data_IF_216817261739
#
_entry.id   IF_216817261739
#
_cell.length_a   1.000
_cell.length_b   1.000
_cell.length_c   1.000
_cell.angle_alpha   90.00
_cell.angle_beta   90.00
_cell.angle_gamma   90.00
#
_symmetry.space_group_name_H-M   'P 1'
#
loop_
_entity.id
_entity.type
_entity.pdbx_description
1 polymer ?
#
# COMPACT_ATOMS: atom_id res chain seq x y z
N UNK A 1 34.35 -8.04 -5.24
CA UNK A 1 35.05 -8.24 -6.62
C UNK A 1 34.04 -7.54 -7.89
N UNK A 2 34.39 -6.68 -8.67
CA UNK A 2 33.83 -5.80 -9.30
C UNK A 2 34.66 -5.94 -11.10
N UNK A 3 33.45 -6.50 -11.67
CA UNK A 3 33.45 -6.59 -13.25
C UNK A 3 32.45 -6.34 -14.42
N UNK A 4 32.01 -5.54 -14.82
CA UNK A 4 31.56 -5.22 -15.91
C UNK A 4 30.39 -6.22 -16.67
N UNK A 5 28.82 -6.70 -16.37
CA UNK A 5 27.89 -6.12 -17.44
C UNK A 5 28.12 -6.69 -18.88
N UNK A 6 27.64 -7.77 -19.06
CA UNK A 6 26.91 -8.10 -20.16
C UNK A 6 25.31 -9.01 -19.91
N UNK A 7 24.10 -7.90 -20.52
CA UNK A 7 22.90 -8.84 -20.94
C UNK A 7 22.96 -9.49 -20.08
N UNK A 8 21.92 -9.97 -18.98
CA UNK A 8 21.49 -11.02 -18.55
C UNK A 8 20.05 -10.29 -17.65
N UNK A 9 18.94 -11.20 -18.28
CA UNK A 9 17.35 -10.84 -17.88
C UNK A 9 17.31 -11.27 -16.57
N UNK A 10 17.35 -10.21 -15.58
CA UNK A 10 16.96 -10.40 -14.51
C UNK A 10 15.83 -11.57 -13.95
N UNK A 11 16.30 -13.01 -13.60
CA UNK A 11 15.25 -13.97 -13.13
C UNK A 11 14.81 -13.19 -12.01
N UNK A 12 13.34 -13.35 -11.99
CA UNK A 12 11.99 -13.00 -10.66
C UNK A 12 12.27 -14.42 -10.22
N UNK A 13 12.55 -14.25 -9.07
CA UNK A 13 12.42 -15.26 -8.02
C UNK A 13 10.96 -15.47 -7.77
N UNK A 14 10.08 -16.06 -8.11
CA UNK A 14 8.59 -16.74 -7.54
C UNK A 14 8.60 -16.94 -6.45
N UNK A 15 7.58 -16.36 -5.26
CA UNK A 15 7.44 -16.88 -4.05
C UNK A 15 7.04 -18.49 -3.86
N UNK A 16 7.32 -19.42 -4.56
CA UNK A 16 7.33 -20.78 -4.70
C UNK A 16 8.70 -21.81 -4.59
N UNK A 17 9.53 -21.06 -4.72
CA UNK A 17 11.03 -21.92 -5.28
C UNK A 17 11.07 -22.84 -4.20
N UNK A 18 10.95 -24.26 -4.36
CA UNK A 18 11.91 -24.58 -3.06
C UNK A 18 13.39 -24.49 -2.97
N UNK A 19 14.09 -24.63 -1.72
CA UNK A 19 15.49 -24.36 -1.04
C UNK A 19 16.17 -25.12 -2.11
N UNK A 20 15.77 -26.01 -3.10
CA UNK A 20 16.89 -27.18 -3.63
C UNK A 20 16.58 -26.42 -5.04
N UNK A 21 16.10 -25.52 -5.44
CA UNK A 21 16.39 -24.71 -6.72
C UNK A 21 17.05 -23.33 -6.64
N UNK A 22 17.03 -22.52 -5.33
CA UNK A 22 17.86 -22.20 -5.06
C UNK A 22 19.42 -22.49 -4.98
N UNK A 23 19.56 -24.01 -4.27
CA UNK A 23 20.85 -24.55 -4.17
C UNK A 23 21.21 -25.15 -5.86
N UNK A 24 20.22 -25.36 -6.39
CA UNK A 24 20.72 -26.14 -7.62
C UNK A 24 21.46 -24.57 -8.70
N UNK A 25 20.41 -23.50 -8.69
CA UNK A 25 20.43 -22.27 -9.44
C UNK A 25 22.09 -21.83 -8.63
N UNK A 26 22.49 -22.04 -7.72
CA UNK A 26 23.87 -21.83 -7.01
C UNK A 26 24.70 -22.34 -7.29
N UNK A 27 24.70 -23.85 -7.78
CA UNK A 27 25.72 -24.47 -8.11
C UNK A 27 25.61 -24.37 -9.26
N UNK A 28 25.01 -24.52 -10.23
CA UNK A 28 24.86 -24.39 -11.72
C UNK A 28 25.59 -22.55 -12.71
N UNK A 29 25.18 -21.85 -11.60
CA UNK A 29 25.67 -20.27 -11.47
C UNK A 29 27.41 -20.78 -11.23
N UNK A 30 27.82 -21.01 -10.01
CA UNK A 30 29.10 -21.50 -9.57
C UNK A 30 29.80 -22.68 -10.46
N UNK A 31 29.27 -23.30 -11.20
CA UNK A 31 29.72 -24.22 -12.05
C UNK A 31 30.50 -23.37 -13.71
N UNK A 32 29.31 -22.19 -13.88
CA UNK A 32 29.52 -21.78 -14.99
C UNK A 32 30.31 -20.38 -14.65
N UNK A 33 30.75 -20.07 -13.57
CA UNK A 33 31.40 -18.86 -12.91
C UNK A 33 30.58 -17.55 -13.39
N UNK A 34 28.76 -17.46 -13.34
CA UNK A 34 27.97 -16.73 -13.54
C UNK A 34 28.48 -15.67 -12.20
N UNK A 35 27.91 -14.02 -12.38
CA UNK A 35 27.95 -13.73 -11.40
C UNK A 35 26.42 -13.74 -10.51
N UNK A 36 25.65 -13.61 -9.69
CA UNK A 36 24.25 -14.29 -8.51
C UNK A 36 24.28 -12.96 -8.51
N UNK A 37 22.93 -12.05 -8.97
CA UNK A 37 22.50 -10.86 -8.33
C UNK A 37 21.21 -11.35 -7.19
N UNK A 38 21.81 -11.53 -6.41
CA UNK A 38 20.56 -12.13 -5.34
C UNK A 38 21.29 -11.56 -3.84
N UNK A 39 20.58 -10.86 -2.68
CA UNK A 39 20.94 -10.83 -1.79
C UNK A 39 19.84 -12.03 -0.63
N UNK A 40 20.92 -12.62 0.13
CA UNK A 40 20.78 -13.35 1.22
C UNK A 40 20.71 -12.41 2.46
N UNK A 41 19.53 -11.94 3.02
CA UNK A 41 19.09 -11.63 4.37
C UNK A 41 18.69 -12.92 5.50
N UNK A 42 19.76 -12.78 6.43
CA UNK A 42 19.47 -13.72 7.41
C UNK A 42 18.67 -12.66 8.16
N UNK A 43 17.24 -13.22 8.47
CA UNK A 43 16.03 -12.89 9.35
C UNK A 43 16.14 -13.58 10.76
N UNK A 44 15.96 -12.76 11.65
CA UNK A 44 15.86 -13.02 13.15
C UNK A 44 15.14 -14.14 13.27
N UNK A 45 15.45 -15.09 14.19
CA UNK A 45 14.53 -16.54 14.59
C UNK A 45 12.94 -16.39 14.47
N UNK A 46 12.49 -15.19 15.20
CA UNK A 46 11.17 -15.08 15.64
C UNK A 46 10.20 -14.32 14.00
N UNK A 47 10.54 -13.68 13.50
CA UNK A 47 10.90 -13.47 12.27
C UNK A 47 9.99 -14.07 11.02
N UNK A 48 11.73 -14.72 11.13
CA UNK A 48 11.36 -16.30 10.58
C UNK A 48 10.59 -17.00 10.79
N UNK A 49 9.92 -17.65 11.72
CA UNK A 49 9.32 -18.47 11.74
C UNK A 49 7.29 -17.67 11.71
N UNK A 50 7.34 -16.61 11.76
CA UNK A 50 6.46 -15.34 11.62
C UNK A 50 6.06 -15.54 9.46
N UNK A 51 7.20 -15.39 9.20
CA UNK A 51 6.97 -15.46 7.67
C UNK A 51 7.15 -16.94 7.21
N UNK A 52 7.71 -17.88 7.78
CA UNK A 52 7.23 -19.56 7.42
C UNK A 52 5.38 -19.81 7.68
N UNK A 53 5.68 -19.13 8.78
CA UNK A 53 3.52 -19.60 9.34
C UNK A 53 3.02 -18.56 8.01
N UNK A 54 3.46 -17.55 7.18
CA UNK A 54 2.34 -16.89 6.14
C UNK A 54 2.32 -17.49 5.38
N UNK A 55 3.41 -17.70 4.76
CA UNK A 55 4.21 -18.53 3.33
C UNK A 55 3.08 -19.96 4.06
N UNK A 56 3.09 -20.45 4.66
CA UNK A 56 2.08 -22.06 4.69
C UNK A 56 0.87 -21.59 5.17
N UNK A 57 0.08 -20.41 5.52
CA UNK A 57 -1.52 -19.78 5.38
C UNK A 57 -1.69 -19.41 3.95
N UNK A 58 -0.91 -18.66 2.97
CA UNK A 58 -1.24 -18.13 1.92
C UNK A 58 -1.06 -19.60 1.09
N UNK A 59 -0.07 -20.69 1.23
CA UNK A 59 0.42 -21.84 0.32
C UNK A 59 -1.21 -22.42 0.89
N UNK A 60 -1.87 -22.73 1.76
CA UNK A 60 -3.11 -23.48 2.17
C UNK A 60 -4.06 -22.28 1.31
N UNK A 61 -4.05 -21.64 1.97
CA UNK A 61 -5.59 -20.95 1.08
C UNK A 61 -5.90 -21.04 -0.88
N UNK A 62 -4.19 -20.65 -1.00
CA UNK A 62 -4.34 -21.27 -2.11
C UNK A 62 -4.47 -22.67 -2.61
N UNK A 63 -4.35 -23.78 -2.33
CA UNK A 63 -4.97 -25.31 -1.65
C UNK A 63 -6.39 -25.43 -1.91
N UNK A 64 -6.81 -24.28 -0.70
CA UNK A 64 -8.37 -24.44 -0.72
C UNK A 64 -9.03 -23.98 -1.81
N UNK A 65 -8.33 -22.76 -2.41
CA UNK A 65 -9.24 -21.96 -3.45
C UNK A 65 -8.89 -22.52 -4.59
N UNK A 66 -8.06 -23.46 -5.04
CA UNK A 66 -8.43 -24.05 -5.88
C UNK A 66 -8.88 -25.80 -5.93
N UNK A 67 -8.82 -26.23 -4.86
CA UNK A 67 -10.07 -27.27 -4.12
C UNK A 67 -11.78 -26.60 -4.59
N UNK A 68 -11.90 -25.38 -4.27
CA UNK A 68 -13.38 -24.70 -4.20
C UNK A 68 -13.79 -24.60 -5.90
N UNK A 69 -12.61 -24.41 -6.94
CA UNK A 69 -12.62 -24.09 -8.41
C UNK A 69 -12.77 -25.41 -8.94
N UNK A 70 -12.04 -26.55 -8.30
CA UNK A 70 -12.44 -27.85 -8.90
C UNK A 70 -13.32 -28.76 -8.50
N UNK A 71 -14.26 -28.34 -7.65
CA UNK A 71 -15.37 -28.80 -6.73
C UNK A 71 -16.41 -27.79 -7.66
N UNK A 72 -16.06 -26.14 -7.87
CA UNK A 72 -17.26 -25.86 -9.00
C UNK A 72 -17.43 -26.65 -10.01
N UNK A 73 -16.49 -26.71 -10.40
CA UNK A 73 -16.58 -27.18 -12.30
C UNK A 73 -16.90 -28.51 -12.37
N UNK A 74 -16.68 -29.51 -11.30
CA UNK A 74 -17.49 -30.98 -11.33
C UNK A 74 -19.18 -30.76 -11.03
N UNK A 75 -19.83 -29.95 -10.07
CA UNK A 75 -20.56 -29.27 -9.77
C UNK A 75 -21.70 -29.09 -11.16
N UNK A 76 -21.06 -28.03 -11.68
CA UNK A 76 -21.18 -27.88 -13.18
C UNK A 76 -21.25 -28.95 -14.44
N UNK A 77 -20.19 -29.59 -14.49
CA UNK A 77 -20.42 -30.69 -15.37
C UNK A 77 -21.36 -31.51 -14.81
N UNK A 78 -21.74 -32.31 -13.52
CA UNK A 78 -22.75 -32.63 -13.50
C UNK A 78 -24.26 -32.21 -13.18
N UNK A 79 -24.53 -30.69 -13.53
CA UNK A 79 -25.61 -30.31 -13.89
C UNK A 79 -26.03 -30.51 -15.77
N UNK A 80 -24.53 -29.99 -16.15
CA UNK A 80 -24.79 -30.11 -17.58
C UNK A 80 -24.77 -31.60 -18.32
N UNK A 81 -24.14 -32.77 -17.52
CA UNK A 81 -24.94 -34.00 -17.94
C UNK A 81 -26.40 -34.76 -17.26
N UNK A 82 -26.59 -34.12 -16.32
CA UNK A 82 -27.93 -34.12 -16.09
C UNK A 82 -29.08 -33.43 -16.71
N UNK A 83 -28.80 -32.16 -17.21
CA UNK A 83 -29.27 -31.15 -18.23
C UNK A 83 -29.60 -31.96 -19.57
N UNK A 84 -28.17 -32.74 -19.70
CA UNK A 84 -28.64 -33.41 -21.50
C UNK A 84 -28.99 -34.76 -21.18
N UNK A 85 -28.74 -35.26 -20.44
CA UNK A 85 -29.94 -36.84 -20.04
C UNK A 85 -31.24 -36.18 -19.92
N UNK A 86 -31.91 -35.34 -19.09
CA UNK A 86 -32.93 -34.78 -19.41
C UNK A 86 -33.81 -34.25 -21.12
N UNK A 87 -32.64 -33.85 -21.71
CA UNK A 87 -33.14 -33.45 -23.11
C UNK A 87 -32.99 -34.68 -23.88
N UNK A 88 -32.44 -35.86 -23.85
CA UNK A 88 -32.65 -37.21 -24.61
C UNK A 88 -33.63 -37.75 -24.06
N UNK A 89 -34.18 -37.66 -23.04
CA UNK A 89 -35.57 -38.15 -22.75
C UNK A 89 -36.44 -37.68 -23.18
N UNK A 90 -36.58 -36.28 -22.83
CA UNK A 90 -37.56 -35.23 -23.73
C UNK A 90 -37.58 -35.96 -25.02
N UNK A 91 -36.40 -35.57 -26.06
CA UNK A 91 -36.32 -36.08 -27.26
C UNK A 91 -37.09 -37.20 -27.38
N UNK A 92 -36.47 -37.99 -27.06
CA UNK A 92 -36.92 -39.72 -27.30
C UNK A 92 -38.45 -39.83 -26.82
N UNK A 93 -39.39 -39.28 -25.96
CA UNK A 93 -40.54 -39.14 -25.71
C UNK A 93 -41.52 -38.69 -26.51
N UNK A 94 -40.73 -37.80 -27.25
CA UNK A 94 -41.47 -37.03 -28.53
C UNK A 94 -41.46 -37.97 -30.18
N UNK A 95 -40.81 -38.86 -30.20
CA UNK A 95 -40.75 -39.98 -31.15
C UNK A 95 -41.79 -41.22 -30.70
N UNK A 96 -42.19 -41.17 -29.48
CA UNK A 96 -42.96 -42.26 -29.61
C UNK A 96 -44.34 -42.39 -29.84
N UNK A 97 -45.12 -41.40 -29.87
CA UNK A 97 -46.39 -40.79 -30.43
C UNK A 97 -46.83 -40.48 -31.60
N UNK A 98 -46.35 -41.19 -32.60
CA UNK A 98 -47.38 -40.67 -34.20
C UNK A 98 -49.31 -41.43 -34.22
N UNK A 99 -49.58 -40.01 -34.55
CA UNK A 99 -51.08 -40.06 -34.74
C UNK A 99 -52.20 -40.09 -33.41
N UNK A 100 -52.71 -39.21 -33.11
CA UNK A 100 -53.95 -38.50 -33.62
C UNK A 100 -54.22 -36.98 -33.29
N UNK A 101 -55.04 -36.41 -33.99
CA UNK A 101 -55.04 -34.89 -33.90
C UNK A 101 -56.39 -34.96 -33.08
N UNK A 102 -55.91 -33.17 -32.05
CA UNK A 102 -57.20 -32.61 -32.26
C UNK A 102 -56.62 -30.84 -31.95
N UNK A 103 -57.04 -30.12 -32.60
CA UNK A 103 -56.72 -28.51 -32.80
C UNK A 103 -57.73 -28.22 -31.37
N UNK A 104 -56.73 -27.34 -30.66
CA UNK A 104 -57.97 -26.18 -30.23
C UNK A 104 -56.95 -25.20 -29.48
N UNK A 105 -57.03 -23.81 -29.97
CA UNK A 105 -56.45 -22.89 -29.04
C UNK A 105 -57.19 -21.98 -28.03
N UNK A 106 -56.08 -22.17 -26.53
CA UNK A 106 -56.54 -21.36 -25.73
C UNK A 106 -54.97 -20.89 -25.06
N UNK A 107 -54.86 -19.83 -24.76
CA UNK A 107 -53.90 -19.05 -24.37
C UNK A 107 -54.36 -18.77 -22.43
N UNK A 108 -53.23 -19.18 -21.90
CA UNK A 108 -53.73 -19.12 -20.07
C UNK A 108 -52.09 -18.39 -19.63
N UNK A 109 -52.12 -16.93 -19.70
CA UNK A 109 -51.48 -16.07 -18.86
C UNK A 109 -51.22 -16.91 -17.22
N UNK A 110 -50.11 -17.49 -16.84
CA UNK A 110 -49.61 -17.40 -15.49
C UNK A 110 -48.80 -16.52 -14.94
N UNK A 111 -49.38 -16.01 -13.72
CA UNK A 111 -48.63 -14.91 -12.94
C UNK A 111 -47.65 -15.91 -11.87
N UNK A 112 -46.83 -15.24 -10.88
CA UNK A 112 -46.34 -15.15 -9.90
C UNK A 112 -46.68 -14.30 -9.42
N UNK A 113 -46.97 -14.85 -7.66
CA UNK A 113 -47.32 -14.09 -6.60
C UNK A 113 -46.07 -14.36 -5.56
N UNK A 114 -46.40 -13.02 -4.91
CA UNK A 114 -45.43 -12.13 -3.27
C UNK A 114 -44.52 -12.85 -2.95
N UNK A 115 -43.58 -12.51 -1.38
CA UNK A 115 -43.63 -11.25 -1.46
C UNK A 115 -42.19 -10.88 -0.96
N UNK A 116 -41.47 -10.32 -0.59
CA UNK A 116 -40.52 -10.25 0.51
C UNK A 116 -40.71 -8.41 0.81
N UNK A 117 -40.63 -8.63 2.33
CA UNK A 117 -41.26 -7.15 3.04
C UNK A 117 -40.07 -6.19 3.46
N UNK A 118 -40.69 -5.36 2.71
CA UNK A 118 -39.82 -3.68 3.29
C UNK A 118 -40.27 -3.34 5.14
N UNK A 119 -39.45 -3.25 5.53
CA UNK A 119 -39.51 -2.56 6.93
C UNK A 119 -39.02 -1.42 6.90
N UNK A 120 -39.45 -0.38 6.35
CA UNK A 120 -39.14 1.07 7.10
C UNK A 120 -40.06 1.58 8.46
N UNK A 121 -39.30 1.49 9.41
CA UNK A 121 -39.50 2.20 10.66
C UNK A 121 -39.58 3.53 10.77
N UNK A 122 -40.53 4.36 10.45
CA UNK A 122 -40.71 5.62 11.18
C UNK A 122 -40.91 5.81 12.20
N UNK A 123 -40.18 6.74 12.72
CA UNK A 123 -40.45 7.27 14.54
C UNK A 123 -39.87 9.07 14.15
N UNK A 124 -40.53 9.75 14.70
CA UNK A 124 -40.85 10.68 14.91
C UNK A 124 -41.41 10.96 16.40
N UNK A 125 -40.92 12.28 17.47
CA UNK A 125 -41.83 13.01 17.75
C UNK A 125 -40.65 14.44 18.14
N UNK A 126 -41.41 15.33 18.05
CA UNK A 126 -40.77 16.73 18.27
C UNK A 126 -41.30 16.77 20.06
N UNK A 127 -40.01 17.44 20.70
CA UNK A 127 -40.32 18.81 21.30
C UNK A 127 -40.39 19.17 22.62
N UNK A 128 -39.54 19.36 23.41
CA UNK A 128 -39.77 20.70 24.43
C UNK A 128 -38.47 21.49 24.93
N UNK A 129 -38.80 23.09 24.84
CA UNK A 129 -37.98 23.85 25.56
C UNK A 129 -37.27 23.28 26.79
N UNK A 130 -36.15 24.43 27.36
CA UNK A 130 -36.16 24.99 28.60
C UNK A 130 -34.96 25.90 28.39
N UNK A 131 -35.03 27.21 28.11
CA UNK A 131 -34.06 28.21 28.38
C UNK A 131 -33.69 28.50 29.59
N UNK A 132 -31.73 28.38 30.25
CA UNK A 132 -31.50 28.91 31.38
C UNK A 132 -30.16 29.32 30.90
N UNK A 133 -30.58 31.03 30.67
CA UNK A 133 -29.84 32.11 30.56
C UNK A 133 -29.31 32.35 31.93
N UNK A 134 -27.99 32.55 32.46
CA UNK A 134 -27.56 33.38 33.57
C UNK A 134 -26.19 33.76 33.63
N UNK A 135 -25.88 34.81 32.70
CA UNK A 135 -24.42 35.84 32.79
C UNK A 135 -25.02 36.60 34.55
N UNK A 136 -23.21 36.29 34.85
CA UNK A 136 -23.27 36.66 35.65
C UNK A 136 -22.34 37.56 35.92
N UNK A 137 -22.13 38.87 36.13
CA UNK A 137 -20.56 39.27 36.40
C UNK A 137 -20.51 40.10 37.51
N UNK A 138 -19.08 39.65 37.78
CA UNK A 138 -18.24 40.55 38.69
C UNK A 138 -17.22 41.37 38.25
N UNK A 139 -17.16 42.51 38.26
CA UNK A 139 -16.14 43.69 38.16
C UNK A 139 -15.69 43.61 39.71
N UNK A 140 -14.23 43.34 40.02
CA UNK A 140 -13.90 44.03 41.39
C UNK A 140 -11.99 44.50 41.20
N UNK A 141 -11.70 45.50 41.07
CA UNK A 141 -10.42 46.67 40.78
C UNK A 141 -9.61 45.71 42.18
N UNK A 142 -8.16 45.73 42.38
CA UNK A 142 -7.14 46.38 43.26
C UNK A 142 -6.53 44.80 42.55
N UNK A 143 -5.09 45.21 43.06
CA UNK A 143 -3.89 45.90 43.01
C UNK A 143 -2.65 45.18 43.01
N UNK A 144 -1.67 46.21 42.96
CA UNK A 144 -0.39 45.83 42.37
C UNK A 144 0.16 45.01 43.24
N UNK A 145 0.56 43.72 43.79
CA UNK A 145 1.13 43.75 45.33
C UNK A 145 2.53 42.22 44.66
N UNK A 146 3.65 42.44 44.39
CA UNK A 146 4.45 41.65 43.76
C UNK A 146 4.51 40.99 45.63
N UNK A 147 5.05 39.67 45.49
CA UNK A 147 5.84 38.78 46.32
C UNK A 147 6.76 38.00 45.96
N UNK A 148 7.88 37.82 45.57
CA UNK A 148 8.24 36.90 44.63
C UNK A 148 8.17 35.41 45.61
N UNK A 149 7.30 34.64 45.14
CA UNK A 149 7.19 33.37 45.29
C UNK A 149 8.08 31.88 44.61
N UNK A 150 8.56 31.35 44.77
CA UNK A 150 9.49 30.00 44.29
C UNK A 150 8.77 29.67 43.05
N UNK A 151 9.71 29.79 42.32
CA UNK A 151 10.08 29.62 40.47
C UNK A 151 10.35 27.84 40.68
N UNK A 152 10.22 27.52 41.73
CA UNK A 152 10.80 26.10 41.66
C UNK A 152 9.91 24.91 41.57
N UNK A 153 8.72 25.11 41.70
CA UNK A 153 7.37 23.84 41.44
C UNK A 153 6.73 24.29 40.43
N UNK A 154 6.55 25.56 39.77
CA UNK A 154 5.83 24.90 38.66
C UNK A 154 7.13 24.99 37.07
N UNK A 155 8.35 24.96 37.22
CA UNK A 155 9.21 24.72 36.45
C UNK A 155 9.36 23.05 36.73
N UNK A 156 9.04 22.40 37.54
CA UNK A 156 9.03 20.44 37.83
C UNK A 156 8.07 20.09 36.81
N UNK A 157 6.26 21.05 37.51
CA UNK A 157 5.41 20.27 36.60
C UNK A 157 5.02 20.57 35.11
N UNK A 158 6.20 21.85 34.73
CA UNK A 158 5.92 22.05 33.52
C UNK A 158 7.25 21.40 32.43
N UNK A 159 8.11 20.48 33.50
CA UNK A 159 9.44 19.70 32.50
C UNK A 159 8.77 18.46 32.46
N UNK A 160 7.94 17.66 33.37
CA UNK A 160 6.61 17.00 33.98
C UNK A 160 5.83 16.88 32.69
N UNK A 161 4.88 17.82 32.59
CA UNK A 161 3.79 18.01 31.77
C UNK A 161 4.83 17.80 30.20
N UNK A 162 5.81 18.55 29.54
CA UNK A 162 6.53 18.81 28.53
C UNK A 162 7.06 17.11 28.22
N UNK A 163 7.42 16.15 29.14
CA UNK A 163 7.78 14.85 28.91
C UNK A 163 6.88 13.65 29.34
N UNK A 164 5.73 13.83 29.74
CA UNK A 164 4.50 13.33 29.38
C UNK A 164 3.93 13.59 28.25
N UNK A 165 3.29 14.65 27.77
CA UNK A 165 3.13 15.03 26.60
C UNK A 165 4.11 14.72 25.47
N UNK A 166 5.58 14.45 25.33
CA UNK A 166 6.35 13.77 24.94
C UNK A 166 6.35 12.19 24.38
N UNK A 167 6.03 11.88 25.44
CA UNK A 167 5.72 10.38 25.46
C UNK A 167 4.60 9.73 24.65
N UNK A 168 3.38 10.86 24.88
CA UNK A 168 2.37 10.20 24.77
C UNK A 168 1.79 10.55 22.88
N UNK A 169 3.12 11.56 22.68
CA UNK A 169 3.13 11.79 21.11
C UNK A 169 4.18 10.74 20.73
N UNK A 170 4.95 10.16 21.14
CA UNK A 170 5.31 8.78 21.06
C UNK A 170 5.24 7.47 20.38
N UNK A 171 4.41 7.51 21.32
CA UNK A 171 3.45 6.35 21.76
C UNK A 171 2.49 5.35 20.54
N UNK A 172 2.65 4.83 19.42
CA UNK A 172 2.03 4.26 18.84
C UNK A 172 1.42 2.72 18.91
N UNK A 173 0.84 2.24 18.16
CA UNK A 173 0.53 0.85 18.39
C UNK A 173 -0.11 0.11 16.97
N UNK A 174 -0.20 -1.44 16.52
CA UNK A 174 -0.59 -1.56 15.36
C UNK A 174 -1.71 -1.31 14.55
N UNK A 175 -2.70 -0.99 15.86
CA UNK A 175 -3.69 -1.15 15.46
C UNK A 175 -4.80 0.54 14.70
N UNK A 176 -3.72 1.46 14.50
CA UNK A 176 -3.96 2.61 14.26
C UNK A 176 -2.96 3.61 14.07
N UNK A 177 -1.75 2.08 13.11
CA UNK A 177 -0.52 2.48 12.42
C UNK A 177 -0.92 2.77 11.06
N UNK A 178 -0.36 3.01 9.87
CA UNK A 178 -0.46 2.74 8.55
C UNK A 178 1.23 2.67 8.04
N UNK A 179 0.91 2.01 7.14
CA UNK A 179 2.52 2.07 6.54
C UNK A 179 1.95 2.51 5.19
N UNK A 180 2.82 3.73 4.74
CA UNK A 180 2.48 4.35 3.45
C UNK A 180 3.66 4.47 2.67
N UNK A 181 3.58 3.99 1.62
CA UNK A 181 4.87 3.56 0.62
C UNK A 181 4.54 4.40 -0.72
N UNK A 182 5.59 5.48 -0.91
CA UNK A 182 5.69 6.53 -1.90
C UNK A 182 6.42 6.37 -3.22
N UNK A 183 5.88 6.30 -4.28
CA UNK A 183 6.63 6.59 -5.53
C UNK A 183 7.36 5.18 -5.69
N UNK A 184 7.05 3.98 -5.01
CA UNK A 184 7.97 3.14 -5.37
C UNK A 184 7.02 2.04 -6.37
N UNK A 185 7.19 2.30 -7.82
CA UNK A 185 6.68 1.96 -8.70
C UNK A 185 7.48 1.82 -9.66
N UNK A 186 7.18 0.76 -11.07
CA UNK A 186 8.33 0.49 -12.11
C UNK A 186 8.48 1.68 -13.02
N UNK A 187 7.74 2.99 -13.04
CA UNK A 187 8.36 4.20 -13.63
C UNK A 187 9.31 4.38 -12.98
N UNK A 188 9.49 4.50 -11.50
CA UNK A 188 10.60 5.06 -10.98
C UNK A 188 11.67 3.89 -10.71
N UNK A 189 11.32 2.77 -10.53
CA UNK A 189 12.93 2.26 -9.83
C UNK A 189 13.22 1.37 -11.35
N UNK A 190 12.98 1.39 -12.42
CA UNK A 190 13.50 0.63 -13.51
C UNK A 190 13.80 1.75 -14.65
N UNK A 191 15.00 1.57 -15.81
CA UNK A 191 15.59 2.86 -16.32
C UNK A 191 14.37 2.22 -17.66
N UNK A 192 13.54 1.16 -18.22
CA UNK A 192 12.94 0.77 -19.17
C UNK A 192 11.38 1.68 -18.30
N UNK A 193 11.16 1.77 -17.25
CA UNK A 193 10.01 2.03 -16.47
C UNK A 193 8.93 3.00 -17.24
N UNK A 194 9.36 4.37 -18.09
CA UNK A 194 8.85 5.21 -18.24
C UNK A 194 8.25 5.33 -19.25
N UNK A 195 8.35 4.02 -20.39
CA UNK A 195 7.70 3.38 -21.81
C UNK A 195 8.37 2.80 -22.39
N UNK A 196 7.99 1.80 -22.71
CA UNK A 196 8.34 0.88 -23.97
C UNK A 196 7.49 1.39 -25.06
N UNK A 197 7.66 3.20 -25.77
CA UNK A 197 7.25 3.68 -26.95
C UNK A 197 8.05 5.05 -26.83
N UNK A 198 9.22 4.84 -27.62
CA UNK A 198 10.19 5.54 -28.23
C UNK A 198 11.11 5.21 -29.02
N UNK A 199 10.39 4.20 -29.98
CA UNK A 199 10.69 3.81 -31.44
C UNK A 199 10.74 4.87 -32.01
N UNK A 200 10.99 5.91 -32.36
CA UNK A 200 11.93 6.50 -33.38
C UNK A 200 12.46 7.57 -32.76
N UNK A 201 13.88 7.76 -32.37
CA UNK A 201 15.34 8.73 -32.13
C UNK A 201 16.40 8.02 -31.83
N UNK A 202 17.39 7.94 -32.41
CA UNK A 202 18.71 7.29 -32.43
C UNK A 202 19.05 6.41 -31.27
N UNK A 203 19.71 5.46 -31.70
CA UNK A 203 20.76 4.53 -31.01
C UNK A 203 22.01 5.29 -30.15
N UNK A 204 21.69 6.59 -29.21
CA UNK A 204 23.18 7.25 -28.76
C UNK A 204 23.19 7.47 -27.73
N UNK A 205 21.89 7.24 -27.11
CA UNK A 205 22.21 7.91 -25.27
C UNK A 205 22.20 6.94 -24.71
N UNK A 206 22.69 6.32 -24.08
CA UNK A 206 22.96 5.38 -22.85
C UNK A 206 22.35 6.03 -21.55
N UNK A 207 22.34 6.62 -21.35
CA UNK A 207 21.80 7.53 -20.34
C UNK A 207 19.61 8.08 -20.03
N UNK A 208 19.38 7.40 -18.91
CA UNK A 208 18.21 8.10 -18.56
C UNK A 208 17.06 9.07 -18.83
N UNK A 209 16.51 9.72 -19.52
CA UNK A 209 15.58 10.73 -20.02
C UNK A 209 16.02 12.03 -18.82
N UNK A 210 15.32 11.12 -17.52
CA UNK A 210 15.30 11.67 -15.96
C UNK A 210 16.29 12.10 -15.80
N UNK A 211 17.43 11.22 -16.04
CA UNK A 211 18.90 11.60 -15.32
C UNK A 211 19.72 11.18 -14.53
N UNK A 212 19.08 9.73 -14.08
CA UNK A 212 18.95 8.75 -13.21
C UNK A 212 20.15 8.16 -13.60
N UNK A 213 21.46 7.83 -12.68
CA UNK A 213 22.56 6.87 -13.13
C UNK A 213 22.43 5.59 -12.42
N UNK A 214 23.39 4.58 -13.08
CA UNK A 214 22.91 3.24 -12.39
C UNK A 214 23.58 3.23 -10.91
N UNK A 215 23.93 3.90 -9.88
CA UNK A 215 24.14 3.93 -8.80
C UNK A 215 22.65 3.86 -8.30
N UNK A 216 21.90 5.03 -8.38
CA UNK A 216 20.46 5.20 -8.17
C UNK A 216 19.58 4.50 -8.34
N UNK A 217 19.56 2.99 -9.47
CA UNK A 217 19.17 1.76 -9.70
C UNK A 217 19.46 0.72 -8.70
N UNK A 218 20.99 0.94 -8.67
CA UNK A 218 22.21 -0.08 -7.49
C UNK A 218 20.92 0.10 -5.93
N UNK A 219 20.88 1.54 -5.81
CA UNK A 219 20.02 1.27 -4.69
C UNK A 219 19.24 0.92 -4.31
N UNK A 220 17.85 1.10 -5.26
CA UNK A 220 16.62 0.73 -5.58
C UNK A 220 16.66 -0.83 -5.14
N UNK A 221 17.36 -1.20 -6.17
CA UNK A 221 17.28 -2.89 -6.41
C UNK A 221 18.22 -3.84 -4.71
N UNK A 222 18.98 -3.08 -4.29
CA UNK A 222 20.35 -3.53 -3.10
C UNK A 222 19.89 -2.97 -1.77
N UNK A 223 19.13 -2.10 -1.73
CA UNK A 223 18.96 -1.16 -0.42
C UNK A 223 17.48 -1.04 -0.18
N UNK A 224 16.48 0.36 -1.30
CA UNK A 224 15.70 0.29 -1.12
C UNK A 224 14.39 -0.70 -1.04
N UNK A 225 14.01 -1.52 -1.82
CA UNK A 225 13.58 -2.38 -2.41
C UNK A 225 13.46 -3.62 -1.05
N UNK A 226 14.57 -3.98 -0.81
CA UNK A 226 15.06 -4.98 0.00
C UNK A 226 14.46 -4.45 1.90
N UNK A 227 14.58 -3.35 1.74
CA UNK A 227 14.40 -2.78 2.86
C UNK A 227 12.91 -2.89 3.37
N UNK A 228 12.27 -2.16 2.16
CA UNK A 228 10.44 -2.63 1.92
C UNK A 228 10.17 -3.49 2.23
N UNK A 229 10.76 -4.84 1.73
CA UNK A 229 10.75 -6.07 1.86
C UNK A 229 10.47 -6.44 3.38
N UNK A 230 11.58 -6.28 3.68
CA UNK A 230 11.22 -6.53 5.09
C UNK A 230 10.16 -5.68 6.35
N UNK A 231 10.37 -4.71 6.13
CA UNK A 231 9.33 -3.94 6.60
C UNK A 231 8.00 -4.44 6.34
N UNK A 232 7.33 -4.56 4.83
CA UNK A 232 6.41 -5.07 4.68
C UNK A 232 6.12 -6.47 5.08
N UNK A 233 6.89 -7.45 5.62
CA UNK A 233 6.90 -8.74 6.11
C UNK A 233 6.15 -8.60 7.54
N UNK A 234 7.16 -7.47 8.29
CA UNK A 234 6.22 -7.16 9.56
C UNK A 234 4.87 -6.56 9.96
N UNK A 235 4.98 -5.70 9.22
CA UNK A 235 3.66 -4.78 9.30
C UNK A 235 2.39 -5.95 8.30
N UNK A 236 2.57 -6.83 7.61
CA UNK A 236 1.48 -7.55 7.29
C UNK A 236 1.50 -9.20 8.17
N UNK A 237 2.44 -9.23 8.86
CA UNK A 237 2.28 -10.00 10.23
C UNK A 237 2.09 -9.69 11.42
N UNK A 238 1.76 -8.07 11.40
CA UNK A 238 1.07 -7.45 12.93
C UNK A 238 -0.38 -7.07 12.37
N UNK A 239 -1.23 -7.48 13.30
CA UNK A 239 -2.62 -7.36 13.14
C UNK A 239 -2.80 -6.18 13.16
N UNK A 240 -3.78 -5.31 12.04
CA UNK A 240 -4.39 -4.18 12.35
C UNK A 240 -3.64 -2.94 11.83
N UNK A 241 -2.36 -3.33 11.28
CA UNK A 241 -1.64 -2.37 10.09
C UNK A 241 -2.01 -2.23 9.13
N UNK A 242 -1.89 -1.06 8.82
CA UNK A 242 -2.89 -0.86 7.04
C UNK A 242 -1.57 -0.78 6.54
N UNK A 243 -1.84 -1.08 5.09
CA UNK A 243 -0.28 -0.85 3.94
C UNK A 243 -1.11 0.06 2.64
N UNK A 244 -0.40 1.06 2.59
CA UNK A 244 -0.73 1.88 1.70
C UNK A 244 0.12 2.50 0.56
N UNK A 245 -0.37 2.03 -0.80
CA UNK A 245 0.48 2.42 -1.71
C UNK A 245 0.22 3.81 -2.61
N UNK A 246 1.28 4.87 -2.38
CA UNK A 246 0.41 5.93 -3.48
C UNK A 246 1.19 5.77 -4.66
N UNK A 247 0.48 5.61 -5.78
CA UNK A 247 1.10 5.14 -7.17
C UNK A 247 0.20 6.80 -8.49
N UNK A 248 1.92 7.09 -9.34
CA UNK A 248 1.60 8.27 -10.13
C UNK A 248 0.93 7.55 -11.44
N UNK A 249 -0.06 7.80 -11.78
CA UNK A 249 -0.75 7.25 -12.70
C UNK A 249 -1.92 8.08 -12.94
N UNK A 250 -1.89 8.76 -14.82
CA UNK A 250 -2.70 9.18 -14.82
C UNK A 250 -4.56 9.02 -15.57
N UNK A 251 -4.85 9.78 -14.86
CA UNK A 251 -6.57 8.89 -14.85
C UNK A 251 -6.87 9.42 -16.82
N UNK A 252 -6.41 9.64 -17.32
CA UNK A 252 -6.90 10.25 -18.79
C UNK A 252 -5.45 9.69 -19.50
N UNK A 253 -6.02 9.16 -21.11
CA UNK A 253 -4.93 8.82 -21.94
C UNK A 253 -3.68 9.88 -22.15
N UNK A 254 -3.80 11.27 -22.29
CA UNK A 254 -2.83 12.28 -22.42
C UNK A 254 -2.52 12.60 -21.48
N UNK A 255 -2.78 11.74 -20.15
CA UNK A 255 -2.21 13.18 -18.97
C UNK A 255 -2.76 14.49 -18.80
N UNK A 256 -3.79 15.08 -19.09
CA UNK A 256 -4.09 16.32 -19.08
C UNK A 256 -4.33 16.87 -17.94
N UNK A 257 -5.39 15.73 -17.52
CA UNK A 257 -5.57 16.33 -15.85
C UNK A 257 -4.37 16.42 -14.39
N UNK A 258 -3.09 16.08 -15.38
CA UNK A 258 -2.08 16.04 -14.10
C UNK A 258 -1.69 17.05 -13.98
N UNK A 259 -1.18 17.30 -12.47
CA UNK A 259 -0.63 18.62 -11.86
C UNK A 259 0.24 19.36 -12.70
N UNK A 260 0.01 20.52 -12.90
CA UNK A 260 1.14 21.56 -13.20
C UNK A 260 2.72 20.62 -13.28
N UNK A 261 3.06 20.73 -12.18
CA UNK A 261 4.17 20.13 -11.50
C UNK A 261 4.50 18.98 -12.03
N UNK A 262 3.33 17.52 -12.49
CA UNK A 262 4.04 16.88 -13.07
C UNK A 262 3.83 16.90 -14.59
N UNK A 263 3.48 18.18 -14.99
CA UNK A 263 3.34 18.36 -16.55
C UNK A 263 4.96 18.76 -16.96
N UNK A 264 5.21 20.02 -16.12
CA UNK A 264 6.18 20.51 -16.06
C UNK A 264 7.86 19.71 -15.92
N UNK A 265 7.61 18.64 -14.80
CA UNK A 265 8.87 17.82 -14.79
C UNK A 265 8.61 16.39 -15.89
N UNK A 266 7.75 16.26 -17.13
CA UNK A 266 7.72 15.60 -18.05
C UNK A 266 7.28 14.20 -17.58
N UNK A 267 6.66 14.27 -16.16
CA UNK A 267 6.13 12.69 -15.65
C UNK A 267 4.71 12.44 -16.18
N UNK A 268 4.53 11.46 -17.00
CA UNK A 268 3.50 10.84 -17.81
C UNK A 268 3.54 9.21 -17.65
N UNK A 269 2.40 8.71 -16.51
CA UNK A 269 2.18 7.77 -16.44
C UNK A 269 0.62 7.40 -16.74
N UNK A 270 1.01 6.30 -18.01
CA UNK A 270 -0.42 5.46 -18.30
C UNK A 270 -1.42 5.20 -17.45
N UNK A 271 -2.64 5.21 -17.94
CA UNK A 271 -3.41 4.03 -16.59
C UNK A 271 -3.21 3.28 -17.61
N UNK A 272 -3.01 2.47 -16.49
CA UNK A 272 -3.00 0.81 -16.64
C UNK A 272 -1.33 0.04 -17.12
N UNK A 273 -0.51 1.41 -17.08
CA UNK A 273 0.58 1.04 -18.03
C UNK A 273 1.68 0.17 -16.93
N UNK A 274 2.65 -0.21 -17.89
CA UNK A 274 3.44 -0.80 -16.96
C UNK A 274 4.42 -0.04 -16.17
N UNK A 275 4.63 1.70 -16.33
CA UNK A 275 5.60 2.32 -15.36
C UNK A 275 4.14 2.76 -13.67
N UNK A 276 2.84 2.84 -13.89
CA UNK A 276 2.12 2.24 -12.99
C UNK A 276 1.94 1.15 -11.94
N UNK A 277 2.70 0.28 -12.47
CA UNK A 277 2.88 -1.02 -11.94
C UNK A 277 4.19 -0.84 -10.68
N UNK A 278 3.14 -1.86 -9.61
CA UNK A 278 4.91 -1.59 -8.41
C UNK A 278 5.54 -2.92 -8.80
N UNK A 279 6.94 -2.59 -8.61
CA UNK A 279 7.50 -3.88 -8.70
C UNK A 279 7.45 -4.90 -7.97
N UNK A 280 7.52 -6.58 -8.87
CA UNK A 280 6.45 -7.70 -8.50
C UNK A 280 7.45 -8.28 -6.80
N UNK A 281 8.68 -7.93 -6.63
CA UNK A 281 9.18 -7.70 -5.30
C UNK A 281 8.59 -7.45 -4.14
N UNK A 282 7.94 -6.31 -4.20
CA UNK A 282 6.55 -5.70 -3.18
C UNK A 282 5.67 -5.28 -3.58
N UNK A 283 4.89 -6.18 -4.62
CA UNK A 283 3.81 -6.09 -4.72
C UNK A 283 2.79 -5.98 -3.77
N UNK A 284 1.58 -5.25 -4.47
CA UNK A 284 0.64 -5.00 -3.11
C UNK A 284 -0.62 -6.53 -3.23
N UNK A 285 -0.59 -6.78 -1.79
CA UNK A 285 -1.64 -7.69 -1.86
C UNK A 285 -2.79 -7.32 -2.21
N UNK A 286 -3.89 -7.65 -3.35
CA UNK A 286 -4.92 -7.25 -3.24
C UNK A 286 -6.28 -7.03 -2.51
N UNK A 287 -5.90 -8.36 -1.65
CA UNK A 287 -7.28 -8.53 -0.58
C UNK A 287 -7.11 -7.64 0.63
N UNK A 288 -5.94 -7.11 0.81
CA UNK A 288 -5.22 -6.14 2.33
C UNK A 288 -4.78 -4.82 1.64
N UNK A 289 -4.41 -4.61 0.97
CA UNK A 289 -3.36 -3.39 0.78
C UNK A 289 -3.94 -2.46 -0.27
N UNK A 290 -3.89 -0.95 0.15
CA UNK A 290 -5.05 0.07 -0.21
C UNK A 290 -3.98 0.84 -1.51
N UNK A 291 -4.07 0.80 -2.32
CA UNK A 291 -3.68 1.38 -3.81
C UNK A 291 -4.44 2.50 -3.90
N UNK A 292 -3.83 3.98 -4.07
CA UNK A 292 -4.00 4.74 -4.29
C UNK A 292 -3.38 5.44 -5.61
N UNK A 293 -4.12 5.54 -6.55
CA UNK A 293 -3.72 6.25 -7.72
C UNK A 293 -3.77 7.76 -7.94
N UNK A 294 -2.35 8.35 -7.94
CA UNK A 294 -2.01 9.83 -7.83
C UNK A 294 -2.01 10.83 -8.99
N UNK A 295 -2.36 12.12 -9.56
CA UNK A 295 -2.04 13.31 -10.51
C UNK A 295 -1.37 13.91 -10.13
N UNK A 296 -1.00 14.28 -9.03
CA UNK A 296 -0.38 15.41 -7.91
C UNK A 296 0.45 15.23 -7.30
N UNK A 297 1.67 15.59 -6.92
CA UNK A 297 2.68 15.71 -6.08
C UNK A 297 2.26 14.73 -4.74
N UNK A 298 1.60 16.10 -4.03
CA UNK A 298 0.90 15.71 -2.46
C UNK A 298 -0.05 14.58 -2.57
N UNK A 299 0.45 13.43 -1.99
CA UNK A 299 -0.44 12.07 -1.85
C UNK A 299 -2.28 12.76 -1.09
N UNK A 300 -1.79 13.35 -0.08
CA UNK A 300 -2.98 14.14 0.47
C UNK A 300 -4.13 14.80 -0.51
N UNK A 301 -3.14 16.04 -1.03
CA UNK A 301 -3.76 16.59 -1.98
C UNK A 301 -4.47 15.81 -3.19
N UNK A 302 -3.68 15.07 -3.72
CA UNK A 302 -4.19 14.43 -4.97
C UNK A 302 -5.03 13.28 -4.70
N UNK A 303 -5.43 12.67 -3.30
CA UNK A 303 -5.51 11.07 -3.42
C UNK A 303 -6.81 11.25 -2.15
N UNK A 304 -7.88 10.75 -1.54
CA UNK A 304 -8.59 10.55 -0.81
C UNK A 304 -7.67 9.95 0.67
N UNK A 305 -6.65 9.73 0.77
CA UNK A 305 -5.88 9.33 1.35
C UNK A 305 -6.37 9.70 3.16
N UNK A 306 -6.40 10.50 3.47
CA UNK A 306 -6.99 11.36 4.65
C UNK A 306 -8.63 10.92 5.37
N UNK A 307 -9.15 10.71 4.12
CA UNK A 307 -10.40 10.21 4.20
C UNK A 307 -10.15 9.04 4.44
N UNK A 308 -9.45 7.93 4.66
CA UNK A 308 -9.31 6.89 4.07
C UNK A 308 -8.60 6.70 5.98
N UNK A 309 -7.32 6.82 5.94
CA UNK A 309 -7.21 7.38 7.20
C UNK A 309 -7.68 7.16 8.50
N UNK A 310 -8.64 8.40 8.50
CA UNK A 310 -9.20 9.17 9.30
C UNK A 310 -10.26 7.85 9.63
N UNK A 311 -10.96 7.12 8.41
CA UNK A 311 -12.16 5.87 8.89
C UNK A 311 -11.51 4.65 9.55
N UNK A 312 -9.95 4.31 9.00
CA UNK A 312 -9.70 3.49 9.60
C UNK A 312 -9.10 3.79 11.40
N UNK A 313 -9.65 4.71 11.55
CA UNK A 313 -8.75 5.66 13.28
C UNK A 313 -7.29 5.09 13.12
N UNK A 314 -6.52 5.84 12.10
CA UNK A 314 -5.46 5.51 12.13
C UNK A 314 -4.72 7.14 12.53
N UNK A 315 -4.09 6.90 13.33
CA UNK A 315 -3.13 8.16 13.79
C UNK A 315 -1.54 8.81 14.33
N UNK A 316 -1.24 7.21 13.49
CA UNK A 316 0.33 6.98 13.26
C UNK A 316 0.83 6.56 11.29
N UNK A 317 1.35 7.54 10.93
CA UNK A 317 1.60 7.09 9.87
C UNK A 317 3.48 6.83 9.57
N UNK A 318 3.74 5.28 8.79
CA UNK A 318 5.24 5.34 8.61
C UNK A 318 5.42 5.57 7.27
N UNK A 319 6.02 6.58 6.80
CA UNK A 319 6.50 6.92 5.78
C UNK A 319 7.56 6.11 4.75
N UNK A 320 7.43 5.44 3.77
CA UNK A 320 8.68 4.98 3.12
C UNK A 320 8.77 5.13 1.44
N UNK A 321 9.77 5.09 1.08
CA UNK A 321 9.68 4.94 -0.34
C UNK A 321 10.70 6.01 -1.39
N UNK A 322 10.26 6.70 -2.26
CA UNK A 322 11.24 7.74 -3.61
C UNK A 322 10.36 8.91 -3.31
N UNK A 323 11.26 10.03 -2.81
CA UNK A 323 10.68 11.75 -3.08
C UNK A 323 11.27 11.93 -4.65
N UNK A 324 9.85 11.83 -5.32
CA UNK A 324 10.03 12.30 -6.63
C UNK A 324 9.38 13.87 -6.50
N UNK A 325 9.95 14.91 -7.03
CA UNK A 325 9.87 16.35 -6.48
C UNK A 325 9.46 16.65 -4.84
N UNK A 326 9.74 15.89 -4.17
CA UNK A 326 9.78 16.10 -2.80
C UNK A 326 8.19 15.49 -2.32
N UNK A 327 7.54 14.49 -3.34
CA UNK A 327 6.46 13.93 -2.41
C UNK A 327 6.56 13.24 -0.99
N UNK A 328 7.76 12.63 -0.84
CA UNK A 328 7.29 12.47 0.69
C UNK A 328 7.61 13.69 1.55
N UNK A 329 8.69 14.61 0.88
CA UNK A 329 8.35 15.67 1.70
C UNK A 329 7.54 16.33 2.27
N UNK A 330 6.52 16.55 1.06
CA UNK A 330 5.24 17.27 1.07
C UNK A 330 4.15 16.21 2.13
N UNK A 331 4.62 14.69 1.69
CA UNK A 331 2.95 13.95 2.37
C UNK A 331 4.01 14.09 4.03
N UNK A 332 4.87 14.15 4.27
CA UNK A 332 5.73 14.07 5.89
C UNK A 332 5.10 15.35 6.30
N UNK A 333 4.69 16.38 5.51
CA UNK A 333 4.68 18.18 6.13
C UNK A 333 3.39 17.66 6.17
N UNK A 334 2.53 17.13 5.03
CA UNK A 334 1.12 17.19 5.55
C UNK A 334 0.30 16.62 6.18
N UNK A 335 0.92 15.26 6.30
CA UNK A 335 0.68 14.56 7.58
C UNK A 335 0.79 14.79 8.99
N UNK A 336 1.84 15.58 9.46
CA UNK A 336 1.91 16.51 10.33
C UNK A 336 0.90 17.76 10.82
N UNK A 337 0.83 18.61 9.98
CA UNK A 337 -0.08 19.58 10.21
C UNK A 337 -1.54 19.09 9.82
N UNK A 338 -1.22 17.86 9.40
CA UNK A 338 -3.19 17.13 10.07
C UNK A 338 -2.90 16.61 11.50
N UNK A 339 -2.27 16.81 11.88
CA UNK A 339 -2.30 15.74 12.91
C UNK A 339 -1.46 14.60 13.48
N UNK A 340 -1.44 13.29 12.26
CA UNK A 340 -0.68 12.20 12.31
C UNK A 340 0.54 12.58 13.28
N UNK A 341 1.10 11.57 14.26
CA UNK A 341 2.12 11.23 14.38
C UNK A 341 2.58 10.24 12.81
N UNK A 342 4.28 10.83 12.65
CA UNK A 342 5.00 10.34 11.42
C UNK A 342 6.24 9.86 11.59
N UNK A 343 6.45 8.55 11.47
CA UNK A 343 7.85 8.13 11.59
C UNK A 343 8.58 7.86 9.83
N UNK A 344 9.57 7.70 10.32
CA UNK A 344 10.27 7.56 8.25
C UNK A 344 11.24 6.94 8.70
N UNK A 345 11.32 5.93 7.82
CA UNK A 345 12.40 5.10 7.81
C UNK A 345 13.57 5.21 7.01
N UNK A 346 15.11 5.52 7.16
CA UNK A 346 16.32 5.84 7.44
C UNK A 346 16.50 5.28 5.94
N UNK A 347 16.71 3.92 5.80
CA UNK A 347 16.89 2.77 4.70
C UNK A 347 15.76 2.70 3.92
N UNK A 348 14.81 3.25 4.32
CA UNK A 348 13.66 3.03 3.42
C UNK A 348 13.29 3.97 2.44
N UNK A 349 13.93 5.30 2.50
CA UNK A 349 13.86 6.48 1.91
C UNK A 349 14.89 6.49 0.45
N UNK A 350 14.75 6.98 -0.39
CA UNK A 350 15.59 7.64 -1.53
C UNK A 350 15.11 8.80 -2.49
N UNK A 351 16.02 10.15 -2.34
CA UNK A 351 15.98 11.12 -3.07
C UNK A 351 15.87 10.84 -4.78
N UNK A 352 15.18 11.32 -5.33
CA UNK A 352 15.20 11.44 -6.78
C UNK A 352 15.95 11.91 -7.72
N UNK A 353 17.65 11.66 -7.42
CA UNK A 353 18.44 12.80 -7.69
C UNK A 353 19.99 11.35 -8.22
N UNK A 354 20.44 12.45 -8.97
CA UNK A 354 21.95 11.84 -9.73
C UNK A 354 23.28 11.92 -9.27
N UNK A 355 23.54 12.01 -8.19
CA UNK A 355 24.88 13.39 -7.79
C UNK A 355 25.66 12.24 -6.49
N UNK A 356 26.55 11.91 -6.23
CA UNK A 356 27.60 11.84 -5.03
C UNK A 356 27.12 12.41 -3.94
N UNK A 357 25.84 13.95 -4.18
CA UNK A 357 25.25 14.55 -3.09
C UNK A 357 23.84 13.76 -2.30
N UNK A 358 23.76 12.99 -2.88
CA UNK A 358 22.23 12.25 -2.35
C UNK A 358 22.41 11.70 -0.89
N UNK A 359 23.58 11.45 -0.70
CA UNK A 359 23.48 10.94 1.01
C UNK A 359 23.51 12.33 1.81
N UNK A 360 23.90 13.50 1.46
CA UNK A 360 23.79 14.62 1.93
C UNK A 360 22.69 15.45 1.92
N UNK A 361 21.77 15.57 0.74
CA UNK A 361 20.19 15.71 0.78
C UNK A 361 19.31 15.02 1.45
N UNK A 362 19.38 13.57 1.28
CA UNK A 362 19.00 12.51 1.84
C UNK A 362 19.18 13.06 3.81
N UNK A 363 20.37 12.83 4.60
CA UNK A 363 20.34 13.58 5.06
C UNK A 363 19.98 15.01 5.99
N UNK A 364 20.00 15.86 5.12
CA UNK A 364 19.49 17.23 5.33
C UNK A 364 17.67 17.27 5.23
N UNK A 365 17.38 16.05 4.74
CA UNK A 365 15.62 15.88 4.18
C UNK A 365 15.81 15.09 5.57
N UNK A 366 15.84 14.65 6.51
CA UNK A 366 16.13 14.00 7.48
C UNK A 366 16.11 14.61 8.83
N UNK A 367 17.25 15.21 8.81
CA UNK A 367 16.47 16.50 9.65
C UNK A 367 15.71 17.54 9.63
N UNK A 368 15.17 17.97 8.67
CA UNK A 368 14.04 18.45 8.78
C UNK A 368 12.69 17.73 8.80
N UNK A 369 12.85 16.60 8.79
CA UNK A 369 11.61 15.27 9.27
C UNK A 369 11.92 15.97 11.08
N UNK A 370 13.13 15.26 11.78
CA UNK A 370 13.14 15.14 12.71
C UNK A 370 12.64 16.94 13.80
N UNK A 371 13.46 18.06 13.09
CA UNK A 371 13.10 19.62 13.08
C UNK A 371 11.73 19.63 13.38
N UNK A 372 10.67 18.90 12.33
CA UNK A 372 8.91 18.93 12.62
C UNK A 372 8.13 18.48 13.10
N UNK A 373 8.89 16.74 14.32
CA UNK A 373 8.79 16.01 15.13
C UNK A 373 8.19 14.83 14.68
N UNK A 374 8.42 14.47 13.45
CA UNK A 374 8.46 13.23 12.59
C UNK A 374 9.77 12.60 13.58
N UNK A 375 9.35 11.31 13.96
CA UNK A 375 10.73 10.19 14.37
C UNK A 375 11.33 10.08 13.46
N UNK A 376 12.70 9.47 13.26
CA UNK A 376 13.56 8.82 12.50
C UNK A 376 14.40 7.87 12.66
N UNK A 377 13.48 6.44 12.42
CA UNK A 377 14.18 5.10 12.47
C UNK A 377 15.09 4.60 11.84
N UNK A 378 15.40 3.80 12.21
CA UNK A 378 16.43 2.63 11.32
C UNK A 378 15.25 1.67 11.47
N UNK A 379 14.99 1.08 10.07
CA UNK A 379 14.37 0.19 9.53
C UNK A 379 14.28 -1.12 10.11
N UNK A 380 15.44 -1.73 10.67
CA UNK A 380 15.53 -2.69 11.54
C UNK A 380 14.69 -2.28 13.50
N UNK A 381 15.06 -1.22 13.66
CA UNK A 381 14.98 -0.64 15.14
C UNK A 381 13.26 -0.68 15.15
N UNK A 382 12.39 -0.29 13.73
CA UNK A 382 11.20 -0.13 13.82
C UNK A 382 10.46 -1.47 13.40
N UNK A 383 11.07 -2.71 12.80
CA UNK A 383 10.59 -3.95 13.05
C UNK A 383 11.15 -4.29 14.47
N UNK A 384 11.72 -4.56 14.93
CA UNK A 384 12.15 -5.01 16.36
C UNK A 384 10.48 -4.30 17.25
N UNK A 385 10.67 -2.69 17.30
CA UNK A 385 9.49 -2.39 17.88
C UNK A 385 8.08 -3.05 17.38
N UNK A 386 7.92 -3.11 16.09
CA UNK A 386 6.45 -3.74 15.66
C UNK A 386 6.53 -4.97 16.37
N UNK A 387 7.36 -5.92 16.60
CA UNK A 387 7.06 -7.37 17.26
C UNK A 387 7.16 -7.24 18.16
N UNK A 388 7.40 -5.85 19.42
CA UNK A 388 7.14 -6.01 20.66
C UNK A 388 5.30 -5.94 21.15
N UNK A 389 4.58 -5.94 19.82
CA UNK A 389 3.23 -5.49 19.87
C UNK A 389 2.79 -7.15 19.54
N UNK A 390 2.95 -7.95 19.34
CA UNK A 390 2.49 -8.95 18.79
C UNK A 390 4.00 -10.11 19.83
#
# INVERSE_FOLDING_TARGET
MRLRDEGGEAFVMDAGQRVDQVAETIREAYLDRKELCFTIRFLGAQTASRVLAQQESLAQQSRNAARSIELKQQREQQQQEAASLLRNRLGKASQSKGSTAVSSSESVVATPSSSASELALDWSPTSSYSAGSTRRSHRGERSYGMSPGNNQEEVQVEEGVHAAATLAMLHWCPLTTALVIVDVQNYFTLPHGYGARRTTASSDSKKDPRGLDAQFYDRVDNVLIPTIQDVLLACRASEGMEVVYSVVESATRDGRERSRAHKHAGIHVSKNGFGAQVPKRIAPVDESDIVLSRTGVNVFAATNLDYILRNLMVTHIVVVGISVLGSVESCVQTALDRGYQVTVLKEALLPLTSSASEDSKKASMLEKFARRGAQVLASAEFVDKLQSFA
#
